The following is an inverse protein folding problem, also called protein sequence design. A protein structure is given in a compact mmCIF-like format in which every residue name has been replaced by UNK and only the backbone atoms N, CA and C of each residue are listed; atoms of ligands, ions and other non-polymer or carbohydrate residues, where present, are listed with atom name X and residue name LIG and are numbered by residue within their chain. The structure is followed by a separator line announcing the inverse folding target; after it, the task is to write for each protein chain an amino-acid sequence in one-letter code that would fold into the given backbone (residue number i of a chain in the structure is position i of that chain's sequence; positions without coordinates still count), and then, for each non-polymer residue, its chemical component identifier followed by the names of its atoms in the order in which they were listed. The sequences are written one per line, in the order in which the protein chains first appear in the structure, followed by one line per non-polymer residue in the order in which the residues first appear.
data_IF_603786490600
#
_entry.id   IF_603786490600
#
_cell.length_a   1.000
_cell.length_b   1.000
_cell.length_c   1.000
_cell.angle_alpha   90.00
_cell.angle_beta   90.00
_cell.angle_gamma   90.00
#
_symmetry.space_group_name_H-M   'P 1'
#
loop_
_entity.id
_entity.type
_entity.pdbx_description
1 polymer ?
#
# COMPACT_ATOMS: atom_id res chain seq x y z
N UNK A 1 -17.37 -0.79 -6.15
CA UNK A 1 -17.87 0.31 -5.74
C UNK A 1 -16.79 1.32 -5.30
N UNK A 2 -16.75 2.45 -5.62
CA UNK A 2 -15.32 3.47 -5.61
C UNK A 2 -15.80 4.13 -4.56
N UNK A 3 -15.27 3.97 -3.22
CA UNK A 3 -15.04 4.84 -2.16
C UNK A 3 -14.07 5.71 -2.24
N UNK A 4 -14.26 6.61 -2.76
CA UNK A 4 -13.33 8.07 -2.92
C UNK A 4 -13.52 8.58 -2.15
N UNK A 5 -12.90 8.90 -0.82
CA UNK A 5 -12.79 9.25 -0.03
C UNK A 5 -12.45 11.26 -0.38
N UNK A 6 -12.48 11.85 -0.20
CA UNK A 6 -12.73 13.31 0.10
C UNK A 6 -11.49 13.62 0.21
N UNK A 7 -10.66 13.10 0.68
CA UNK A 7 -9.20 13.48 1.87
C UNK A 7 -7.89 12.69 1.05
N UNK A 8 -8.22 12.12 -0.05
CA UNK A 8 -7.16 11.59 -1.15
C UNK A 8 -6.41 13.71 -1.03
N UNK A 9 -4.68 12.99 -1.02
CA UNK A 9 -4.18 14.21 -1.08
C UNK A 9 -4.55 15.31 -2.46
N UNK A 10 -4.77 16.86 -2.45
CA UNK A 10 -5.22 17.38 -3.46
C UNK A 10 -3.81 17.12 -4.51
N UNK A 11 -4.11 17.00 -5.83
CA UNK A 11 -3.32 16.46 -6.59
C UNK A 11 -3.37 15.37 -6.60
N UNK A 12 -3.70 14.49 -7.43
CA UNK A 12 -3.01 12.64 -7.66
C UNK A 12 -1.10 13.11 -7.07
N UNK A 13 -0.46 12.56 -6.29
CA UNK A 13 0.65 11.89 -6.19
C UNK A 13 1.21 11.35 -7.16
N UNK A 14 1.94 11.19 -8.56
CA UNK A 14 2.83 10.25 -8.76
C UNK A 14 3.40 9.31 -8.17
N UNK A 15 2.58 8.50 -7.57
CA UNK A 15 2.99 7.52 -6.82
C UNK A 15 4.07 6.48 -7.29
N UNK A 16 5.26 6.77 -7.66
CA UNK A 16 6.15 6.36 -8.48
C UNK A 16 6.65 4.49 -8.14
N UNK A 17 6.06 3.70 -7.53
CA UNK A 17 6.29 1.99 -7.53
C UNK A 17 7.06 1.92 -8.25
N UNK A 18 8.78 2.03 -7.53
CA UNK A 18 9.48 1.22 -8.23
C UNK A 18 9.33 0.09 -8.44
N UNK A 19 9.49 -0.64 -9.58
CA UNK A 19 9.33 -0.79 -10.72
C UNK A 19 7.62 -0.78 -11.13
N UNK A 20 7.48 0.26 -12.74
CA UNK A 20 6.28 0.71 -13.15
C UNK A 20 5.47 0.07 -13.92
N UNK A 21 5.11 -1.57 -13.14
CA UNK A 21 5.03 -2.38 -13.59
C UNK A 21 4.04 -3.71 -13.29
N UNK A 22 3.07 -3.70 -13.51
CA UNK A 22 1.90 -4.56 -12.97
C UNK A 22 3.07 -5.88 -12.47
N UNK A 23 2.70 -5.84 -11.08
CA UNK A 23 3.42 -7.01 -10.52
C UNK A 23 2.41 -7.91 -10.49
N UNK A 24 2.45 -8.88 -10.39
CA UNK A 24 1.52 -10.11 -10.60
C UNK A 24 1.52 -10.99 -9.32
N UNK A 25 0.28 -11.01 -8.90
CA UNK A 25 -0.24 -11.77 -8.01
C UNK A 25 0.04 -13.09 -8.38
N UNK A 26 1.36 -14.44 -7.58
CA UNK A 26 0.81 -15.67 -7.44
C UNK A 26 0.39 -16.34 -6.97
N UNK A 27 -0.90 -16.82 -7.10
CA UNK A 27 -1.03 -18.08 -5.40
C UNK A 27 -0.08 -19.05 -5.56
N UNK A 28 0.62 -19.49 -4.27
CA UNK A 28 1.79 -20.17 -4.05
C UNK A 28 0.28 -21.59 -3.66
N UNK A 29 0.28 -22.60 -4.06
CA UNK A 29 0.03 -23.77 -2.80
C UNK A 29 1.00 -24.23 -1.77
N UNK A 30 -0.40 -24.23 -0.83
CA UNK A 30 0.37 -24.84 0.27
C UNK A 30 1.33 -26.22 -0.19
N UNK A 31 2.20 -26.09 0.70
CA UNK A 31 3.16 -27.54 0.65
C UNK A 31 2.29 -28.22 1.78
N UNK A 32 2.20 -29.49 1.08
CA UNK A 32 1.50 -30.28 1.47
C UNK A 32 2.25 -31.08 2.40
N UNK A 33 2.97 -30.68 3.48
CA UNK A 33 3.94 -31.47 4.20
C UNK A 33 3.65 -30.61 5.71
N UNK A 34 3.03 -29.61 5.53
CA UNK A 34 2.44 -29.13 6.66
C UNK A 34 2.64 -27.99 7.46
N UNK A 35 1.59 -26.81 6.29
CA UNK A 35 1.11 -25.46 7.19
C UNK A 35 -0.06 -25.09 6.49
N UNK A 36 -0.56 -25.25 7.49
CA UNK A 36 -2.52 -24.89 7.15
C UNK A 36 -2.60 -23.16 6.83
N UNK A 37 -2.21 -22.80 5.60
CA UNK A 37 -2.30 -21.33 5.26
C UNK A 37 -2.13 -21.54 3.43
N UNK A 38 -3.23 -20.73 2.97
CA UNK A 38 -2.16 -20.58 1.67
C UNK A 38 -1.60 -19.19 1.29
N UNK A 39 -0.89 -18.99 1.40
CA UNK A 39 0.15 -18.15 1.05
C UNK A 39 0.63 -17.26 0.12
N UNK A 40 -0.16 -16.22 -0.09
CA UNK A 40 -0.29 -15.52 -1.60
C UNK A 40 1.47 -14.86 -1.77
N UNK A 41 2.10 -15.02 -2.69
CA UNK A 41 3.39 -14.21 -3.15
C UNK A 41 2.89 -13.38 -3.91
N UNK A 42 3.62 -11.96 -4.05
CA UNK A 42 3.74 -11.49 -5.15
C UNK A 42 4.95 -11.99 -6.11
N UNK A 43 4.71 -11.72 -7.28
CA UNK A 43 6.03 -12.64 -7.77
C UNK A 43 7.57 -11.48 -8.21
N UNK A 44 8.36 -11.71 -7.62
CA UNK A 44 9.85 -11.00 -7.45
C UNK A 44 9.56 -10.02 -6.43
N UNK A 45 9.01 -10.78 -5.10
CA UNK A 45 9.62 -11.51 -3.69
C UNK A 45 8.75 -10.25 -2.64
N UNK A 46 7.90 -9.61 -3.02
CA UNK A 46 7.29 -8.84 -1.90
C UNK A 46 6.39 -9.78 -1.58
N UNK A 47 6.06 -9.61 -0.09
CA UNK A 47 5.63 -10.66 1.14
C UNK A 47 4.40 -9.96 0.83
N UNK A 48 3.30 -10.87 0.89
CA UNK A 48 2.16 -10.20 1.24
C UNK A 48 1.64 -10.84 2.35
N UNK A 49 1.44 -10.08 3.67
CA UNK A 49 0.84 -10.03 4.89
C UNK A 49 -0.55 -9.99 5.01
N UNK A 50 -1.23 -10.49 6.11
CA UNK A 50 -2.60 -10.16 6.89
C UNK A 50 -3.20 -12.13 6.77
N UNK A 51 -4.55 -12.23 7.06
CA UNK A 51 -5.37 -12.90 7.38
C UNK A 51 -6.60 -12.90 6.85
N UNK A 52 -7.53 -13.80 5.90
CA UNK A 52 -9.12 -13.36 6.05
C UNK A 52 -9.95 -13.42 7.32
N UNK A 53 -9.36 -14.20 8.40
CA UNK A 53 -10.27 -14.43 9.63
C UNK A 53 -10.28 -13.43 10.45
N UNK A 54 -9.04 -13.06 10.32
CA UNK A 54 -8.84 -11.75 11.66
C UNK A 54 -8.96 -10.34 11.22
N UNK A 55 -7.99 -10.31 10.22
CA UNK A 55 -8.08 -8.80 9.66
C UNK A 55 -9.16 -8.58 8.43
N UNK A 56 -8.87 -9.55 7.50
CA UNK A 56 -10.28 -9.62 6.28
C UNK A 56 -9.52 -8.49 5.26
N UNK A 57 -7.94 -8.81 5.10
CA UNK A 57 -7.42 -8.16 4.15
C UNK A 57 -5.81 -8.35 4.15
N UNK A 58 -5.52 -8.49 2.99
CA UNK A 58 -3.90 -8.47 2.27
C UNK A 58 -2.90 -7.62 2.15
N UNK A 59 -2.20 -7.23 2.78
CA UNK A 59 -1.26 -5.77 2.77
C UNK A 59 -0.39 -6.04 2.21
N UNK A 60 0.91 -4.81 1.44
CA UNK A 60 2.07 -5.01 1.35
C UNK A 60 2.68 -4.35 1.35
N UNK A 61 4.05 -4.15 1.91
CA UNK A 61 4.74 -2.95 1.92
C UNK A 61 5.21 -2.07 0.71
N UNK A 62 5.26 -1.04 0.42
CA UNK A 62 5.28 -0.18 -0.80
C UNK A 62 5.97 1.00 -0.54
N UNK A 63 7.06 1.32 -1.30
CA UNK A 63 8.18 2.20 -1.08
C UNK A 63 7.60 3.43 -2.36
N UNK A 64 7.35 4.93 -0.99
CA UNK A 64 6.73 6.25 -1.81
C UNK A 64 7.43 7.15 -1.79
N UNK A 65 8.01 7.87 -2.74
CA UNK A 65 8.81 9.07 -2.52
C UNK A 65 10.30 8.86 -2.81
N UNK A 66 11.07 10.14 -2.78
CA UNK A 66 12.52 9.92 -2.74
C UNK A 66 12.83 11.44 -2.11
N UNK A 67 13.52 11.17 -0.71
CA UNK A 67 13.67 9.46 -0.64
C UNK A 67 13.10 8.25 -0.11
N UNK A 68 12.62 6.91 0.01
CA UNK A 68 11.63 6.09 -0.60
C UNK A 68 11.05 6.43 1.52
N UNK A 69 9.91 6.37 1.05
CA UNK A 69 9.42 6.05 2.69
C UNK A 69 8.76 4.82 2.54
N UNK A 70 8.34 3.78 3.57
CA UNK A 70 7.41 2.56 3.44
C UNK A 70 6.10 2.92 4.09
N UNK A 71 5.28 2.38 3.22
CA UNK A 71 3.99 2.41 3.80
C UNK A 71 3.41 0.72 3.40
N UNK A 72 2.71 0.64 4.49
CA UNK A 72 1.59 -1.01 4.93
C UNK A 72 0.07 -0.74 3.56
N UNK A 73 0.50 -1.06 2.07
CA UNK A 73 -1.06 -0.61 1.92
C UNK A 73 -1.92 -1.83 1.63
N UNK A 74 -3.27 -1.46 1.32
CA UNK A 74 -4.01 -2.94 1.26
C UNK A 74 -4.04 -3.27 -0.24
N UNK A 75 -3.65 -4.31 -0.13
CA UNK A 75 -4.02 -5.19 -2.15
C UNK A 75 -5.41 -5.21 -2.28
N UNK A 76 -5.64 -4.25 -3.33
CA UNK A 76 -7.33 -4.13 -3.63
C UNK A 76 -7.42 -4.22 -5.09
N UNK A 77 -7.80 -5.54 -5.89
CA UNK A 77 -8.24 -5.76 -6.75
C UNK A 77 -9.55 -4.88 -7.69
N UNK A 78 -9.70 -4.36 -6.71
CA UNK A 78 -11.66 -3.82 -6.98
C UNK A 78 -11.46 -2.42 -7.18
N UNK A 79 -10.44 -2.09 -7.01
CA UNK A 79 -10.10 -0.17 -7.17
C UNK A 79 -9.15 -0.20 -8.22
N UNK A 80 -9.06 1.01 -9.02
CA UNK A 80 -8.32 1.43 -9.98
C UNK A 80 -7.17 2.14 -9.14
N UNK A 81 -7.34 2.95 -8.15
CA UNK A 81 -6.72 4.27 -7.64
C UNK A 81 -6.26 3.53 -6.52
N UNK A 82 -4.44 3.59 -6.21
CA UNK A 82 -3.94 3.41 -4.70
C UNK A 82 -3.53 5.20 -4.22
N UNK A 83 -4.32 4.76 -2.89
CA UNK A 83 -4.25 6.40 -1.81
C UNK A 83 -3.72 5.99 -0.75
N UNK A 84 -3.11 6.58 0.07
CA UNK A 84 -2.61 6.90 1.55
C UNK A 84 -2.52 8.13 1.99
N UNK A 85 -2.75 8.70 3.02
CA UNK A 85 -3.34 9.54 3.69
C UNK A 85 -1.93 10.72 3.63
N UNK A 86 -2.13 11.99 3.54
CA UNK A 86 -1.23 13.11 3.57
C UNK A 86 -0.89 13.78 4.97
N UNK A 87 -0.09 14.15 5.30
CA UNK A 87 0.90 14.60 6.50
C UNK A 87 0.01 15.51 7.41
N UNK A 88 -1.19 16.49 6.87
CA UNK A 88 -1.96 17.08 7.39
C UNK A 88 -3.65 16.93 7.39
N UNK A 89 -3.53 15.31 7.13
CA UNK A 89 -4.69 15.27 6.99
C UNK A 89 -5.50 15.00 8.96
N UNK A 90 -6.22 15.62 9.19
CA UNK A 90 -6.90 15.76 10.36
C UNK A 90 -7.87 14.70 11.02
N UNK A 91 -8.97 14.33 10.08
CA UNK A 91 -9.74 13.59 9.83
C UNK A 91 -9.54 11.90 9.45
N UNK A 92 -8.22 11.96 9.41
CA UNK A 92 -8.10 10.10 8.93
C UNK A 92 -7.60 9.55 10.33
N UNK A 93 -8.05 8.15 10.20
CA UNK A 93 -7.75 6.68 11.18
C UNK A 93 -6.19 6.53 11.65
N UNK A 94 -5.85 5.93 12.78
CA UNK A 94 -4.77 5.92 13.42
C UNK A 94 -4.22 4.33 12.61
N UNK A 95 -2.92 4.55 11.92
CA UNK A 95 -2.44 3.10 10.84
C UNK A 95 -1.16 2.65 11.61
N UNK A 96 -1.03 1.51 11.70
CA UNK A 96 0.30 0.85 12.07
C UNK A 96 0.73 0.37 11.61
N UNK A 97 2.27 0.69 10.94
CA UNK A 97 2.65 -0.27 9.63
C UNK A 97 3.57 -0.89 10.47
N UNK A 98 4.62 -1.56 9.78
CA UNK A 98 5.14 -3.13 10.37
C UNK A 98 6.27 -2.86 10.71
N UNK A 99 6.80 -2.10 10.05
CA UNK A 99 8.25 -1.36 10.33
C UNK A 99 8.19 -0.48 11.67
N UNK A 100 7.25 -0.36 12.92
CA UNK A 100 7.26 0.20 13.92
C UNK A 100 6.40 1.40 14.04
N UNK A 101 6.74 2.23 12.96
CA UNK A 101 6.51 3.49 12.78
C UNK A 101 4.73 3.43 12.87
N UNK A 102 4.30 4.24 13.57
CA UNK A 102 3.01 4.20 14.05
C UNK A 102 2.53 6.23 12.70
N UNK A 103 1.21 5.67 12.41
CA UNK A 103 0.23 6.54 11.88
C UNK A 103 1.12 7.33 10.62
N UNK A 104 2.18 6.70 9.64
CA UNK A 104 2.88 7.14 8.79
C UNK A 104 2.24 7.89 7.94
N UNK A 105 2.46 9.21 7.36
CA UNK A 105 1.70 9.70 6.56
C UNK A 105 2.89 10.42 5.27
N UNK A 106 2.19 10.72 4.43
CA UNK A 106 2.86 11.42 3.36
C UNK A 106 3.12 12.72 3.13
N UNK A 107 4.39 13.00 2.94
CA UNK A 107 4.65 14.43 3.04
C UNK A 107 5.38 14.64 1.49
N UNK A 108 4.51 15.46 1.22
CA UNK A 108 5.06 15.64 -0.30
C UNK A 108 6.17 16.92 -0.44
N UNK A 109 6.44 17.55 0.32
CA UNK A 109 7.57 18.74 0.64
C UNK A 109 8.76 17.83 1.44
N UNK A 110 8.87 16.59 1.90
CA UNK A 110 9.71 15.51 2.30
C UNK A 110 10.10 15.04 0.99
N UNK A 111 9.59 14.82 0.10
CA UNK A 111 9.77 13.84 -1.17
C UNK A 111 10.30 14.67 -2.85
N UNK A 112 11.65 14.56 -3.60
CA UNK A 112 12.11 15.23 -4.28
C UNK A 112 11.30 14.82 -6.08
N UNK A 113 10.43 13.30 -5.65
CA UNK A 113 9.91 13.11 -6.71
C UNK A 113 8.34 13.18 -6.49
N UNK A 114 7.70 13.71 -5.74
CA UNK A 114 6.37 14.19 -5.45
C UNK A 114 5.72 15.37 -6.50
N UNK A 115 5.12 15.37 -7.44
CA UNK A 115 4.68 16.29 -8.44
C UNK A 115 3.39 16.35 -8.15
N UNK A 116 2.68 17.26 -7.88
CA UNK A 116 1.29 18.15 -7.80
C UNK A 116 0.45 18.25 -9.28
N UNK A 117 -0.46 17.33 -9.23
CA UNK A 117 -1.19 17.27 -10.75
C UNK A 117 -2.50 18.24 -10.04
N UNK A 118 -2.38 19.31 -11.39
CA UNK A 118 -3.21 20.49 -11.74
C UNK A 118 -3.86 19.72 -12.93
N UNK A 119 -5.59 20.15 -12.71
CA UNK A 119 -6.82 19.90 -13.35
C UNK A 119 -7.35 20.61 -14.47
#
# INVERSE_FOLDING_TARGET
QMLIWPWLCPGFVNVSVVPSSITPLRFVHADPSGARGRRLKVVDGAALHGNLHTLGYFSADVCVGTPPKVFDLIVDTGSSLTALPCHDCTDCGKHAHRGGTQNQRFDASESSSSEELHC
#
